data_IF_126200975585
#
_entry.id   IF_126200975585
#
_cell.length_a   1.000
_cell.length_b   1.000
_cell.length_c   1.000
_cell.angle_alpha   90.00
_cell.angle_beta   90.00
_cell.angle_gamma   90.00
#
_symmetry.space_group_name_H-M   'P 1'
#
loop_
_entity.id
_entity.type
_entity.pdbx_description
1 polymer ?
#
# COMPACT_ATOMS: atom_id res chain seq x y z
N UNK A 1 -4.60 22.74 -12.76
CA UNK A 1 -4.59 21.64 -12.09
C UNK A 1 -3.31 20.77 -11.90
N UNK A 2 -2.46 20.36 -11.19
CA UNK A 2 -1.70 18.86 -10.86
C UNK A 2 -1.83 17.90 -12.11
N UNK A 3 -1.25 18.01 -12.90
CA UNK A 3 -1.44 16.97 -14.06
C UNK A 3 -1.00 15.19 -13.69
N UNK A 4 -1.87 14.46 -13.55
CA UNK A 4 -1.95 12.97 -13.18
C UNK A 4 -0.86 12.46 -13.45
N UNK A 5 0.16 11.66 -12.07
CA UNK A 5 1.27 10.74 -12.70
C UNK A 5 0.48 10.13 -13.09
N UNK A 6 1.60 8.83 -14.02
CA UNK A 6 0.93 7.93 -15.23
C UNK A 6 2.50 7.30 -15.18
N UNK A 7 2.34 6.01 -16.01
CA UNK A 7 2.94 5.62 -16.41
C UNK A 7 4.13 5.84 -17.22
N UNK A 8 3.52 7.35 -18.12
CA UNK A 8 4.96 8.37 -18.87
C UNK A 8 5.78 8.95 -17.52
N UNK A 9 5.03 8.77 -16.98
CA UNK A 9 5.81 9.79 -15.81
C UNK A 9 6.57 9.55 -14.76
N UNK A 10 6.74 8.13 -14.51
CA UNK A 10 7.34 7.23 -14.03
C UNK A 10 8.54 7.02 -14.44
N UNK A 11 8.15 6.24 -15.78
CA UNK A 11 9.50 6.52 -16.87
C UNK A 11 9.97 7.28 -17.22
N UNK A 12 9.70 9.09 -16.75
CA UNK A 12 10.59 9.61 -17.25
C UNK A 12 11.68 10.05 -15.98
N UNK A 13 10.62 9.65 -14.64
CA UNK A 13 11.71 9.88 -13.12
C UNK A 13 12.58 8.59 -13.04
N UNK A 14 12.48 7.88 -13.44
CA UNK A 14 13.60 6.80 -13.63
C UNK A 14 14.77 7.17 -15.17
N UNK A 15 14.36 7.50 -15.46
CA UNK A 15 15.44 8.31 -17.17
C UNK A 15 15.70 9.22 -16.53
N UNK A 16 15.22 10.04 -15.66
CA UNK A 16 15.77 11.60 -15.23
C UNK A 16 16.75 10.90 -13.51
N UNK A 17 16.56 10.36 -13.14
CA UNK A 17 17.09 9.55 -11.75
C UNK A 17 16.41 10.20 -10.63
N UNK A 18 15.15 11.36 -10.93
CA UNK A 18 14.15 11.42 -9.92
C UNK A 18 13.34 10.21 -9.12
N UNK A 19 13.91 10.11 -8.01
CA UNK A 19 13.04 9.04 -7.14
C UNK A 19 12.13 9.02 -6.99
N UNK A 20 11.21 8.05 -7.63
CA UNK A 20 9.60 7.44 -7.29
C UNK A 20 9.04 7.49 -5.80
N UNK A 21 8.33 8.46 -5.46
CA UNK A 21 8.02 8.44 -3.96
C UNK A 21 6.72 7.29 -3.93
N UNK A 22 6.58 5.86 -3.63
CA UNK A 22 5.24 5.27 -3.04
C UNK A 22 5.27 4.97 -1.63
N UNK A 23 4.06 4.92 -1.12
CA UNK A 23 3.20 4.64 0.11
C UNK A 23 2.06 3.93 -0.12
N UNK A 24 1.93 2.91 0.85
CA UNK A 24 0.56 2.46 1.19
C UNK A 24 -0.64 3.38 1.41
N UNK A 25 -1.60 3.40 1.08
CA UNK A 25 -3.03 3.71 1.88
C UNK A 25 -4.23 2.77 1.43
N UNK A 26 -5.07 2.56 2.62
CA UNK A 26 -6.33 2.04 2.72
C UNK A 26 -7.70 2.25 2.71
N UNK A 27 -7.80 4.23 3.15
CA UNK A 27 -8.59 4.59 3.08
C UNK A 27 -8.37 6.10 2.02
N UNK A 28 -9.79 6.81 2.35
CA UNK A 28 -9.73 8.36 2.11
C UNK A 28 -8.94 9.30 2.58
N UNK A 29 -8.63 9.24 4.13
CA UNK A 29 -7.54 10.08 4.22
C UNK A 29 -5.94 10.06 4.76
N UNK A 30 -6.10 8.74 4.00
CA UNK A 30 -4.26 8.37 4.00
C UNK A 30 -3.75 8.58 2.93
N UNK A 31 -4.84 8.44 1.90
CA UNK A 31 -4.86 8.85 0.21
C UNK A 31 -4.56 10.18 0.14
N UNK A 32 -5.75 11.65 0.88
CA UNK A 32 -4.66 12.96 0.85
C UNK A 32 -3.75 13.21 1.88
N UNK A 33 -2.98 12.80 2.69
CA UNK A 33 -1.91 12.47 3.33
C UNK A 33 -0.99 12.38 2.90
N UNK A 34 -1.00 11.16 1.66
CA UNK A 34 0.14 10.47 0.79
C UNK A 34 0.04 11.59 0.11
N UNK A 35 -1.32 12.59 -0.84
CA UNK A 35 -0.74 13.46 -1.97
C UNK A 35 -0.23 14.73 -1.33
N UNK A 36 -0.57 14.81 -0.55
CA UNK A 36 -0.47 16.79 0.25
C UNK A 36 1.41 16.21 0.65
N UNK A 37 1.71 14.77 1.21
CA UNK A 37 3.12 14.83 1.19
C UNK A 37 4.24 14.75 0.06
N UNK A 38 3.50 14.29 -0.94
CA UNK A 38 4.12 14.79 -2.09
C UNK A 38 4.19 13.00 -2.98
N UNK A 39 3.48 12.19 -2.56
CA UNK A 39 3.43 10.63 -2.99
C UNK A 39 3.48 10.71 -4.54
N UNK A 40 4.20 9.93 -5.38
CA UNK A 40 3.90 9.61 -6.70
C UNK A 40 2.89 9.01 -7.28
N UNK A 41 2.95 7.49 -6.23
CA UNK A 41 2.38 6.58 -6.23
C UNK A 41 1.88 6.12 -5.14
N UNK A 42 0.53 5.31 -4.88
CA UNK A 42 0.40 5.01 -3.89
C UNK A 42 -0.60 3.49 -4.29
N UNK A 43 0.03 2.47 -3.27
CA UNK A 43 -0.42 1.21 -3.47
C UNK A 43 -0.91 0.42 -2.64
N UNK A 44 -2.44 0.25 -2.88
CA UNK A 44 -3.64 -0.08 -1.62
C UNK A 44 -2.82 -1.23 -2.07
N UNK A 45 -2.40 -2.01 -0.71
CA UNK A 45 -1.42 -3.59 -0.77
C UNK A 45 -2.47 -4.44 -0.17
N UNK A 46 -2.00 -5.41 -0.08
CA UNK A 46 -2.78 -6.63 0.39
C UNK A 46 -2.00 -6.79 2.51
N UNK A 47 -1.21 -5.85 2.87
CA UNK A 47 -0.58 -5.56 3.77
C UNK A 47 -1.86 -5.06 4.85
N UNK A 48 -2.69 -4.23 4.32
CA UNK A 48 -4.20 -4.19 4.98
C UNK A 48 -4.63 -5.06 5.40
N UNK A 49 -4.66 -6.49 4.89
CA UNK A 49 -4.99 -7.42 5.95
C UNK A 49 -4.74 -7.74 7.63
N UNK A 50 -3.13 -7.04 7.66
CA UNK A 50 -2.67 -7.26 8.97
C UNK A 50 -2.70 -5.80 9.39
N UNK A 51 -2.50 -4.46 8.96
CA UNK A 51 -2.63 -3.25 9.38
C UNK A 51 -3.73 -2.47 9.52
N UNK A 52 -4.71 -3.19 8.96
CA UNK A 52 -6.56 -2.26 9.25
C UNK A 52 -7.52 -3.70 9.20
N UNK A 53 -6.63 -4.91 9.26
CA UNK A 53 -8.26 -5.64 9.85
C UNK A 53 -7.44 -7.09 10.98
N UNK A 54 -5.97 -6.71 11.72
CA UNK A 54 -5.77 -7.64 12.57
C UNK A 54 -5.73 -9.03 11.70
N UNK A 55 -5.41 -9.05 10.60
CA UNK A 55 -5.22 -10.57 10.46
C UNK A 55 -3.69 -10.98 10.89
N UNK A 56 -3.48 -12.67 11.35
CA UNK A 56 -2.19 -12.52 11.31
C UNK A 56 -0.56 -12.86 10.13
N UNK A 57 -1.56 -12.75 8.57
CA UNK A 57 -0.58 -12.74 7.63
C UNK A 57 -1.69 -12.38 6.43
N UNK A 58 -1.11 -11.89 5.36
CA UNK A 58 -1.78 -11.75 3.98
C UNK A 58 -2.50 -12.40 3.03
N UNK A 59 -2.58 -13.67 3.65
CA UNK A 59 -3.16 -14.66 3.18
C UNK A 59 -4.77 -15.16 3.32
N UNK A 60 -5.10 -13.98 4.25
CA UNK A 60 -6.96 -14.20 4.65
C UNK A 60 -7.03 -12.76 3.74
N UNK A 61 -6.68 -12.26 3.16
CA UNK A 61 -7.22 -10.67 2.26
C UNK A 61 -8.24 -11.46 0.60
N UNK A 62 -8.99 -10.85 1.13
CA UNK A 62 -10.28 -11.40 -0.24
C UNK A 62 -10.03 -10.23 -1.01
N UNK A 63 -10.32 -10.42 -2.56
CA UNK A 63 -10.46 -9.57 -3.10
C UNK A 63 -12.07 -8.43 -3.23
N UNK A 64 -12.71 -8.67 -2.45
CA UNK A 64 -13.85 -8.11 -1.92
C UNK A 64 -13.42 -6.50 -0.79
N UNK A 65 -12.48 -7.39 -0.05
CA UNK A 65 -11.62 -6.38 1.08
C UNK A 65 -10.47 -5.15 0.11
N UNK A 66 -9.82 -5.76 -1.24
CA UNK A 66 -9.13 -4.95 -2.15
C UNK A 66 -10.25 -4.20 -2.77
N UNK A 67 -11.15 -4.77 -3.01
CA UNK A 67 -12.24 -3.63 -3.68
C UNK A 67 -12.71 -2.32 -2.81
N UNK A 68 -13.51 -2.59 -1.71
CA UNK A 68 -13.40 -1.49 -0.37
C UNK A 68 -12.32 -0.33 -0.24
N UNK A 69 -11.46 -0.87 0.07
CA UNK A 69 -10.10 -0.03 0.51
C UNK A 69 -9.36 0.74 -1.24
N UNK A 70 -9.80 0.09 -2.25
CA UNK A 70 -9.32 0.47 -3.23
C UNK A 70 -10.53 1.90 -4.25
N UNK A 71 -11.82 1.37 -3.62
CA UNK A 71 -12.70 2.69 -3.88
C UNK A 71 -12.59 3.91 -2.78
N UNK A 72 -12.54 3.06 -1.55
CA UNK A 72 -12.04 4.11 -0.37
C UNK A 72 -11.09 5.11 -0.70
N UNK A 73 -10.00 5.07 -1.47
CA UNK A 73 -8.15 5.76 -1.59
C UNK A 73 -9.20 6.32 -3.15
N UNK A 74 -9.54 5.56 -3.95
CA UNK A 74 -10.25 6.24 -5.36
C UNK A 74 -10.84 7.42 -4.97
N UNK A 75 -11.50 7.48 -4.16
CA UNK A 75 -12.48 8.84 -3.71
C UNK A 75 -11.73 10.24 -3.33
N UNK A 76 -10.48 9.53 -2.64
CA UNK A 76 -9.73 10.99 -2.35
C UNK A 76 -8.86 11.14 -3.41
N UNK A 77 -8.11 10.49 -4.21
CA UNK A 77 -7.52 10.66 -5.35
C UNK A 77 -7.78 12.26 -5.83
N UNK A 78 -6.21 12.82 -6.17
CA UNK A 78 -6.17 13.65 -7.14
C UNK A 78 -5.38 13.88 -7.92
N UNK A 79 -4.55 13.14 -8.31
CA UNK A 79 -3.09 12.82 -8.62
C UNK A 79 -2.36 11.80 -8.93
N UNK A 80 -1.81 11.22 -7.68
CA UNK A 80 -1.07 10.07 -7.55
C UNK A 80 -1.55 8.48 -8.66
N UNK A 81 -0.60 8.14 -9.18
CA UNK A 81 -0.63 6.73 -9.77
C UNK A 81 -0.99 5.85 -8.94
N UNK A 82 -2.19 4.73 -8.71
CA UNK A 82 -2.61 3.93 -7.74
C UNK A 82 -2.61 2.51 -8.05
N UNK A 83 -2.26 1.85 -7.17
CA UNK A 83 -1.75 0.53 -7.24
C UNK A 83 -2.52 -0.55 -6.62
N UNK A 84 -3.28 -1.43 -6.65
CA UNK A 84 -3.93 -2.28 -5.96
C UNK A 84 -3.71 -3.38 -6.48
N UNK A 85 -3.34 -4.04 -5.29
CA UNK A 85 -3.08 -5.89 -5.08
C UNK A 85 -4.10 -6.83 -5.49
N UNK A 86 -3.51 -7.76 -5.90
CA UNK A 86 -4.03 -9.22 -6.46
C UNK A 86 -3.86 -9.36 -5.30
N UNK A 87 -4.95 -9.95 -4.41
CA UNK A 87 -4.31 -10.76 -3.07
C UNK A 87 -4.08 -12.33 -3.50
N UNK A 88 -3.52 -13.23 -2.63
CA UNK A 88 -3.33 -14.97 -2.82
C UNK A 88 -4.39 -15.21 -3.01
N UNK A 89 -4.20 -16.28 -4.38
CA UNK A 89 -5.23 -17.35 -4.99
C UNK A 89 -5.98 -16.76 -5.40
N UNK A 90 -6.22 -14.90 -5.96
CA UNK A 90 -6.45 -14.41 -7.01
C UNK A 90 -6.36 -14.48 -8.39
N UNK A 91 -4.86 -14.94 -8.62
CA UNK A 91 -4.25 -14.92 -9.95
C UNK A 91 -3.08 -15.99 -10.40
N UNK A 92 -3.17 -16.63 -9.21
CA UNK A 92 -2.77 -18.24 -9.48
C UNK A 92 -2.89 -19.66 -10.18
N UNK A 93 -4.68 -19.66 -10.02
CA UNK A 93 -5.56 -20.94 -10.44
C UNK A 93 -4.64 -20.41 -11.78
N UNK A 94 -5.30 -19.78 -13.07
CA UNK A 94 -4.89 -19.52 -13.95
C UNK A 94 -5.07 -18.47 -15.02
N UNK A 95 -5.06 -18.06 -15.85
CA UNK A 95 -4.71 -17.11 -16.70
C UNK A 95 -6.00 -16.03 -16.57
N UNK A 96 -7.07 -16.73 -16.94
CA UNK A 96 -8.52 -16.30 -16.86
C UNK A 96 -9.29 -15.41 -15.76
N UNK A 97 -8.89 -15.80 -14.74
CA UNK A 97 -9.29 -16.07 -13.47
C UNK A 97 -8.31 -14.65 -13.06
N UNK A 98 -7.42 -14.56 -13.18
CA UNK A 98 -6.51 -13.28 -13.00
C UNK A 98 -7.23 -12.33 -13.99
N UNK A 99 -6.99 -12.55 -15.35
CA UNK A 99 -7.33 -11.43 -16.13
C UNK A 99 -8.51 -10.76 -15.53
N UNK A 100 -9.47 -11.79 -15.14
CA UNK A 100 -11.27 -11.85 -14.61
C UNK A 100 -11.01 -10.63 -13.55
N UNK A 101 -10.58 -11.25 -12.61
CA UNK A 101 -9.84 -10.14 -11.15
C UNK A 101 -9.25 -8.90 -11.61
N UNK A 102 -8.05 -9.04 -12.12
CA UNK A 102 -7.57 -7.54 -12.44
C UNK A 102 -8.63 -6.93 -12.96
N UNK A 103 -9.26 -7.63 -14.54
CA UNK A 103 -10.02 -6.39 -15.20
C UNK A 103 -11.21 -5.36 -14.01
N UNK A 104 -11.70 -6.68 -13.17
CA UNK A 104 -12.95 -6.32 -12.61
C UNK A 104 -12.76 -4.92 -11.39
N UNK A 105 -11.52 -5.60 -10.95
CA UNK A 105 -10.75 -4.92 -9.52
C UNK A 105 -10.38 -3.14 -10.78
N UNK A 106 -9.67 -2.84 -11.75
CA UNK A 106 -9.42 -1.82 -12.01
C UNK A 106 -11.41 -1.05 -12.44
N UNK A 107 -11.76 -2.05 -13.40
CA UNK A 107 -13.51 -1.66 -13.48
C UNK A 107 -14.22 -0.82 -12.62
N UNK A 108 -14.06 -1.79 -11.19
CA UNK A 108 -15.06 -1.06 -9.74
C UNK A 108 -14.42 -0.24 -9.57
N UNK A 109 -13.39 0.18 -9.20
CA UNK A 109 -12.50 0.88 -8.38
C UNK A 109 -12.17 2.26 -9.22
N UNK A 110 -11.83 1.67 -10.18
CA UNK A 110 -10.99 2.67 -10.80
C UNK A 110 -9.59 3.63 -10.69
N UNK A 111 -8.80 2.64 -10.24
CA UNK A 111 -7.40 2.22 -10.03
C UNK A 111 -6.59 2.06 -11.58
N UNK A 112 -4.93 2.44 -11.32
CA UNK A 112 -4.31 3.01 -12.60
C UNK A 112 -3.59 1.26 -13.30
N UNK A 113 -3.69 0.75 -11.68
CA UNK A 113 -2.80 -0.69 -12.50
C UNK A 113 -2.85 -1.41 -11.12
N UNK A 114 -2.69 -2.81 -11.69
CA UNK A 114 -2.68 -4.11 -10.64
C UNK A 114 -1.29 -4.29 -10.10
N UNK A 115 -1.30 -4.61 -8.77
CA UNK A 115 0.04 -6.01 -8.18
C UNK A 115 -0.41 -6.79 -8.08
N UNK A 116 0.81 -7.54 -8.47
CA UNK A 116 1.21 -9.32 -8.66
C UNK A 116 2.32 -9.84 -7.93
N UNK A 117 2.33 -10.90 -6.80
CA UNK A 117 3.87 -11.25 -6.73
C UNK A 117 4.32 -12.94 -7.65
N UNK A 118 5.49 -13.13 -8.04
CA UNK A 118 6.27 -13.99 -8.58
C UNK A 118 6.80 -13.37 -9.90
N UNK A 119 8.03 -14.16 -9.77
CA UNK A 119 8.79 -14.07 -11.29
C UNK A 119 8.25 -14.68 -12.38
N UNK A 120 9.39 -15.24 -13.08
CA UNK A 120 9.44 -15.89 -14.15
C UNK A 120 8.01 -17.27 -14.33
N UNK A 121 7.79 -17.75 -13.21
CA UNK A 121 6.66 -18.66 -13.20
C UNK A 121 5.41 -18.01 -13.39
N UNK A 122 5.28 -16.30 -13.54
CA UNK A 122 3.68 -15.77 -13.70
C UNK A 122 4.03 -14.54 -14.63
N UNK A 123 4.66 -14.97 -15.37
CA UNK A 123 4.98 -14.19 -16.79
C UNK A 123 3.93 -14.10 -17.76
N UNK A 124 3.67 -15.57 -18.01
CA UNK A 124 2.31 -15.67 -18.78
C UNK A 124 1.10 -14.96 -18.26
N UNK A 125 1.20 -15.20 -16.85
CA UNK A 125 -0.60 -14.21 -16.01
C UNK A 125 -0.22 -12.96 -16.39
N UNK A 126 0.86 -12.19 -16.28
CA UNK A 126 1.31 -10.87 -16.55
C UNK A 126 1.13 -10.59 -17.89
N UNK A 127 1.40 -11.22 -18.64
CA UNK A 127 1.28 -11.02 -20.37
C UNK A 127 -0.18 -10.86 -20.21
N UNK A 128 -1.26 -11.87 -19.83
CA UNK A 128 -2.33 -12.42 -20.24
C UNK A 128 -2.98 -11.11 -19.73
N UNK A 129 -2.79 -10.32 -18.48
CA UNK A 129 -3.50 -9.34 -18.17
C UNK A 129 -2.95 -8.02 -18.66
N UNK A 130 -1.48 -7.95 -19.23
CA UNK A 130 -1.20 -6.50 -20.22
C UNK A 130 -1.88 -6.70 -20.97
N UNK A 131 -2.00 -7.61 -21.86
CA UNK A 131 -2.80 -7.84 -23.27
C UNK A 131 -4.09 -7.68 -23.38
N UNK A 132 -4.72 -7.82 -21.82
CA UNK A 132 -6.11 -7.37 -21.62
C UNK A 132 -6.56 -5.98 -21.28
N UNK A 133 -5.01 -5.17 -21.28
CA UNK A 133 -5.22 -3.89 -21.64
C UNK A 133 -5.33 -3.18 -19.85
N UNK A 134 -5.06 -4.33 -18.99
CA UNK A 134 -4.59 -3.62 -17.69
C UNK A 134 -3.12 -3.41 -17.42
N UNK A 135 -2.57 -2.32 -16.63
CA UNK A 135 -1.10 -2.04 -16.18
C UNK A 135 -1.05 -2.93 -15.18
N UNK A 136 0.59 -3.63 -14.91
CA UNK A 136 0.99 -4.70 -14.08
C UNK A 136 2.27 -4.36 -13.69
N UNK A 137 2.28 -3.84 -11.98
CA UNK A 137 3.50 -3.58 -11.44
C UNK A 137 3.65 -5.19 -10.84
N UNK A 138 4.68 -5.50 -11.18
CA UNK A 138 5.50 -7.28 -10.95
C UNK A 138 5.81 -6.69 -9.25
N UNK A 139 6.20 -8.29 -8.70
CA UNK A 139 6.58 -8.38 -7.40
C UNK A 139 7.96 -9.20 -6.90
N UNK A 140 8.78 -8.97 -6.92
CA UNK A 140 9.77 -9.64 -6.91
C UNK A 140 10.88 -9.98 -5.68
N UNK A 141 11.84 -11.14 -5.09
CA UNK A 141 11.92 -10.89 -4.18
C UNK A 141 11.72 -11.90 -2.97
N UNK A 142 11.31 -11.08 -1.61
CA UNK A 142 10.35 -11.50 -0.49
C UNK A 142 9.24 -11.04 -1.55
N UNK A 143 8.30 -12.29 -1.07
CA UNK A 143 6.80 -12.20 -1.85
C UNK A 143 5.60 -12.89 -0.66
N UNK A 144 5.28 -11.90 0.16
CA UNK A 144 4.50 -12.14 1.35
C UNK A 144 3.70 -13.42 1.76
N UNK A 145 2.89 -13.75 0.19
CA UNK A 145 1.86 -14.22 -0.03
C UNK A 145 2.21 -15.93 -0.25
N UNK A 146 3.34 -16.05 -0.53
CA UNK A 146 4.12 -17.12 -0.31
C UNK A 146 5.39 -17.73 0.83
N UNK A 147 5.36 -16.83 2.13
CA UNK A 147 6.39 -16.27 3.07
C UNK A 147 6.55 -18.41 3.49
N UNK A 148 5.52 -18.88 3.32
CA UNK A 148 5.59 -20.65 4.26
C UNK A 148 6.43 -21.29 3.20
N UNK A 149 6.72 -20.74 1.91
CA UNK A 149 7.69 -21.74 0.99
C UNK A 149 8.89 -21.43 1.16
N UNK A 150 9.33 -20.11 1.62
CA UNK A 150 10.45 -19.17 1.56
C UNK A 150 11.29 -19.40 3.13
N UNK A 151 10.10 -20.04 4.03
CA UNK A 151 11.05 -20.71 5.49
C UNK A 151 11.09 -19.18 6.27
N UNK A 152 9.78 -18.00 6.05
CA UNK A 152 9.75 -16.62 6.83
C UNK A 152 10.23 -15.37 5.68
N UNK A 153 10.36 -14.64 6.34
CA UNK A 153 10.90 -13.25 6.28
C UNK A 153 12.12 -13.21 6.06
N UNK A 154 12.95 -13.79 4.62
CA UNK A 154 14.31 -13.67 4.46
C UNK A 154 14.60 -12.79 3.77
N UNK A 155 15.89 -12.45 3.74
CA UNK A 155 16.42 -11.52 2.46
C UNK A 155 17.45 -12.57 1.43
N UNK A 156 16.73 -11.82 -0.14
CA UNK A 156 17.43 -12.83 -1.56
C UNK A 156 18.45 -12.63 -2.03
N UNK A 157 18.60 -13.23 -2.89
CA UNK A 157 19.62 -12.82 -3.92
C UNK A 157 21.19 -12.65 -3.23
N UNK A 158 21.36 -13.40 -1.71
CA UNK A 158 22.75 -13.50 -1.70
C UNK A 158 23.58 -13.66 -2.00
N UNK A 159 23.09 -15.27 -2.85
CA UNK A 159 23.82 -16.05 -3.52
C UNK A 159 24.04 -15.30 -4.70
N UNK A 160 25.12 -16.29 -5.59
CA UNK A 160 25.14 -16.46 -7.06
C UNK A 160 23.92 -17.00 -7.97
N UNK A 161 23.37 -18.03 -7.01
CA UNK A 161 22.23 -18.92 -7.47
C UNK A 161 21.09 -17.86 -7.65
N UNK A 162 20.93 -17.43 -6.03
CA UNK A 162 19.48 -16.71 -6.06
C UNK A 162 19.52 -15.14 -6.77
N UNK A 163 20.76 -14.82 -6.79
CA UNK A 163 20.74 -13.37 -8.06
C UNK A 163 20.58 -13.88 -9.32
N UNK A 164 20.68 -14.83 -9.64
CA UNK A 164 20.82 -15.27 -11.21
C UNK A 164 19.07 -15.62 -11.57
N UNK A 165 18.58 -16.28 -10.50
CA UNK A 165 16.69 -16.33 -9.94
C UNK A 165 16.24 -15.12 -10.41
N UNK A 166 16.95 -14.05 -9.09
CA UNK A 166 16.17 -13.13 -9.45
C UNK A 166 16.02 -12.48 -10.52
N UNK A 167 17.16 -12.17 -11.22
CA UNK A 167 17.62 -11.73 -12.31
C UNK A 167 16.53 -12.17 -13.73
N UNK A 168 16.46 -13.52 -13.57
CA UNK A 168 15.46 -14.76 -14.92
C UNK A 168 14.04 -13.99 -14.26
N UNK A 169 13.52 -13.87 -13.26
CA UNK A 169 12.70 -13.18 -12.73
C UNK A 169 11.87 -12.07 -13.20
N UNK A 170 12.77 -10.96 -12.71
CA UNK A 170 13.10 -9.47 -13.42
C UNK A 170 12.63 -9.38 -15.07
N UNK A 171 13.37 -10.04 -15.67
CA UNK A 171 13.31 -9.68 -17.11
C UNK A 171 12.34 -10.84 -17.92
N UNK A 172 11.70 -11.88 -17.33
CA UNK A 172 10.79 -12.64 -17.79
C UNK A 172 9.27 -11.34 -17.37
N UNK A 173 9.24 -10.71 -15.98
CA UNK A 173 8.23 -9.83 -15.74
C UNK A 173 8.17 -8.39 -16.78
N UNK A 174 9.19 -8.02 -17.33
CA UNK A 174 9.58 -7.13 -17.94
C UNK A 174 9.49 -7.08 -19.21
N UNK A 175 9.45 -8.70 -19.86
CA UNK A 175 8.85 -8.95 -21.33
C UNK A 175 8.01 -9.25 -21.09
N UNK A 176 7.24 -9.90 -20.05
CA UNK A 176 5.66 -10.05 -20.18
C UNK A 176 5.08 -8.56 -20.29
N UNK A 177 5.60 -7.44 -20.55
CA UNK A 177 4.75 -6.01 -20.02
C UNK A 177 4.36 -5.47 -19.21
N UNK A 178 5.03 -5.82 -17.62
CA UNK A 178 5.07 -4.93 -16.63
C UNK A 178 5.44 -3.52 -16.85
N UNK A 179 4.76 -2.28 -15.87
CA UNK A 179 5.49 -1.14 -15.95
C UNK A 179 6.08 -0.95 -15.20
N UNK A 180 6.42 -1.64 -14.00
CA UNK A 180 7.39 -1.39 -13.24
C UNK A 180 7.62 -3.00 -12.23
N UNK A 181 8.35 -2.60 -11.86
CA UNK A 181 8.37 -3.91 -10.42
C UNK A 181 9.13 -3.83 -9.11
N UNK A 182 8.47 -4.18 -7.86
CA UNK A 182 9.00 -4.18 -6.60
C UNK A 182 9.93 -5.55 -6.53
N UNK A 183 10.72 -4.62 -5.59
CA UNK A 183 12.25 -5.53 -5.19
C UNK A 183 11.93 -5.27 -4.06
N UNK A 184 11.81 -6.27 -3.21
CA UNK A 184 11.09 -7.20 -1.77
C UNK A 184 12.40 -7.51 -0.71
N UNK A 185 13.10 -6.90 0.33
CA UNK A 185 13.75 -7.67 0.95
C UNK A 185 15.01 -8.51 0.17
N UNK A 186 15.75 -7.33 -1.64
CA UNK A 186 16.89 -8.36 -1.97
C UNK A 186 17.89 -7.76 -1.37
N UNK A 187 19.66 -8.23 -1.61
CA UNK A 187 20.31 -7.69 -1.45
C UNK A 187 20.92 -6.25 -2.36
N UNK A 188 21.18 -5.44 -1.75
CA UNK A 188 21.23 -3.76 -2.03
C UNK A 188 22.13 -3.68 -3.58
N UNK A 189 23.09 -4.34 -3.77
CA UNK A 189 23.81 -4.60 -5.13
C UNK A 189 22.98 -5.53 -5.93
N UNK A 190 22.59 -6.86 -5.82
CA UNK A 190 21.75 -7.01 -6.44
C UNK A 190 20.44 -6.04 -6.63
N UNK A 191 19.90 -5.83 -6.42
CA UNK A 191 18.80 -4.55 -6.77
C UNK A 191 19.53 -3.39 -7.10
N UNK A 192 20.77 -2.62 -7.55
CA UNK A 192 21.38 -1.79 -7.80
C UNK A 192 21.73 -2.42 -9.07
N UNK A 193 22.26 -3.53 -9.40
CA UNK A 193 22.10 -3.98 -10.66
C UNK A 193 20.80 -4.43 -11.62
N UNK A 194 19.52 -4.89 -10.84
CA UNK A 194 18.54 -5.04 -11.28
C UNK A 194 18.18 -3.63 -12.02
N UNK A 195 18.14 -2.84 -11.12
CA UNK A 195 17.98 -1.41 -11.89
C UNK A 195 18.31 -0.76 -12.88
N UNK A 196 19.52 -0.97 -12.72
CA UNK A 196 20.61 -0.56 -14.05
C UNK A 196 20.45 -1.14 -15.56
N UNK A 197 19.87 -2.79 -14.96
CA UNK A 197 19.69 -3.10 -16.24
C UNK A 197 17.92 -3.42 -16.60
N UNK A 198 17.32 -3.14 -15.74
CA UNK A 198 15.83 -3.15 -16.58
C UNK A 198 15.83 -1.61 -17.09
N UNK A 199 14.70 -1.52 -17.82
CA UNK A 199 13.96 -0.39 -18.57
C UNK A 199 12.84 0.36 -17.51
N UNK A 200 12.14 -0.73 -17.17
CA UNK A 200 11.16 -0.53 -16.40
C UNK A 200 11.50 0.51 -14.83
N UNK A 201 10.82 0.89 -14.30
CA UNK A 201 11.29 1.41 -13.02
C UNK A 201 11.44 0.05 -11.28
N UNK A 202 12.21 0.48 -11.27
CA UNK A 202 12.39 -0.61 -9.89
C UNK A 202 12.04 0.26 -8.57
N UNK A 203 11.00 -0.16 -7.98
CA UNK A 203 10.83 0.11 -6.30
C UNK A 203 11.08 -0.67 -5.37
N UNK A 204 12.08 -0.34 -4.11
CA UNK A 204 12.60 -0.87 -3.10
C UNK A 204 11.93 -0.99 -2.32
N UNK A 205 11.73 -2.10 -1.26
CA UNK A 205 11.70 -2.02 0.09
C UNK A 205 12.07 -2.86 0.80
N UNK A 206 13.30 -2.50 1.86
CA UNK A 206 14.75 -3.24 2.05
C UNK A 206 15.46 -3.86 0.83
N UNK A 207 15.44 -3.13 -0.14
CA UNK A 207 16.50 -2.96 -1.23
C UNK A 207 17.56 -2.47 -1.45
N UNK A 208 17.49 -1.66 -0.43
CA UNK A 208 18.80 -1.09 -0.64
C UNK A 208 18.63 0.97 -1.63
N UNK A 209 19.40 1.96 -1.65
CA UNK A 209 18.91 2.94 -2.24
C UNK A 209 19.06 3.00 -4.04
N UNK A 210 19.60 2.40 -4.53
CA UNK A 210 19.93 2.10 -5.83
C UNK A 210 18.78 2.05 -6.82
N UNK A 211 17.29 1.64 -5.84
CA UNK A 211 15.82 1.69 -6.28
C UNK A 211 15.66 2.28 -7.29
N UNK A 212 14.87 2.84 -8.05
CA UNK A 212 14.49 3.77 -9.18
C UNK A 212 13.30 4.85 -7.78
N UNK A 213 13.09 4.00 -7.32
CA UNK A 213 12.06 4.59 -5.92
C UNK A 213 12.26 3.42 -4.66
N UNK A 214 10.84 3.62 -3.73
CA UNK A 214 11.11 3.33 -2.68
C UNK A 214 9.63 3.44 -2.49
N UNK A 215 9.05 2.04 -1.85
CA UNK A 215 7.62 2.07 -0.76
C UNK A 215 8.13 1.57 0.58
N UNK A 216 6.71 1.75 1.19
CA UNK A 216 6.38 1.33 2.66
C UNK A 216 5.10 1.62 3.06
N UNK A 217 5.43 0.97 4.14
CA UNK A 217 3.83 0.70 4.09
C UNK A 217 2.96 2.02 5.24
N UNK A 218 2.38 2.73 5.01
CA UNK A 218 1.62 3.68 5.90
C UNK A 218 2.20 3.55 7.34
N UNK A 219 1.22 2.80 8.09
CA UNK A 219 1.58 2.77 9.08
C UNK A 219 2.95 2.46 9.81
N UNK A 220 3.79 1.79 9.47
CA UNK A 220 5.37 1.98 9.76
C UNK A 220 6.07 3.12 9.85
N UNK A 221 5.80 3.87 8.36
CA UNK A 221 6.38 5.07 8.05
C UNK A 221 5.88 6.06 9.39
N UNK A 222 4.69 6.35 9.82
CA UNK A 222 4.52 6.80 11.03
C UNK A 222 4.43 6.35 12.27
N UNK A 223 4.26 5.11 12.73
CA UNK A 223 4.28 4.20 13.84
C UNK A 223 2.99 4.55 14.55
N UNK A 224 1.96 4.14 13.77
CA UNK A 224 0.50 4.32 14.44
C UNK A 224 0.23 3.26 15.24
N UNK A 225 0.43 1.97 15.46
CA UNK A 225 0.12 0.92 16.56
C UNK A 225 0.61 -0.08 15.90
N UNK A 226 1.27 -1.37 17.10
CA UNK A 226 1.97 -2.57 16.69
C UNK A 226 3.39 -2.65 17.31
N UNK A 227 3.24 -4.21 17.65
CA UNK A 227 4.45 -4.64 18.14
C UNK A 227 5.80 -4.85 17.44
N UNK A 228 5.19 -5.16 15.85
CA UNK A 228 6.13 -5.63 14.63
C UNK A 228 6.76 -4.59 14.36
N UNK A 229 8.29 -4.48 14.23
CA UNK A 229 9.07 -3.94 13.96
C UNK A 229 10.07 -4.44 12.58
N UNK A 230 9.34 -4.31 11.41
CA UNK A 230 10.98 -4.70 10.32
C UNK A 230 12.04 -3.82 10.16
N UNK A 231 12.97 -4.43 10.51
CA UNK A 231 14.63 -4.13 10.50
C UNK A 231 15.07 -2.91 9.44
N UNK A 232 14.02 -2.82 8.10
CA UNK A 232 14.61 -2.17 7.03
C UNK A 232 13.47 -0.66 6.81
N UNK A 233 12.70 -0.31 8.04
CA UNK A 233 11.95 0.70 7.94
C UNK A 233 12.97 1.68 8.90
N UNK A 234 12.53 2.97 8.55
CA UNK A 234 12.97 3.98 9.46
C UNK A 234 11.61 4.74 9.71
N UNK A 235 11.57 4.92 11.10
CA UNK A 235 10.32 5.34 11.90
C UNK A 235 10.67 6.87 11.38
N UNK A 236 9.18 7.38 11.16
CA UNK A 236 9.46 9.06 10.66
C UNK A 236 8.56 9.62 11.49
N UNK A 237 7.79 9.22 12.15
CA UNK A 237 6.87 9.84 13.65
C UNK A 237 6.62 8.96 14.10
N UNK A 238 6.02 9.47 15.54
CA UNK A 238 5.59 8.74 16.62
C UNK A 238 4.16 8.70 16.63
N UNK A 239 3.22 8.78 15.28
CA UNK A 239 2.21 8.86 15.65
C UNK A 239 1.25 8.50 16.70
N UNK A 240 1.37 7.25 16.86
CA UNK A 240 0.90 6.23 17.74
C UNK A 240 0.67 6.71 19.26
N UNK A 241 1.87 7.67 19.31
CA UNK A 241 2.34 7.91 20.77
C UNK A 241 1.32 9.29 21.24
N UNK A 242 1.10 10.29 19.80
CA UNK A 242 0.10 11.53 19.66
C UNK A 242 -1.13 11.25 19.64
N UNK A 243 -1.45 10.10 19.22
CA UNK A 243 -2.92 9.78 19.12
C UNK A 243 -3.34 9.41 20.43
N UNK A 244 -2.22 8.21 21.31
CA UNK A 244 -2.90 7.79 22.89
C UNK A 244 -2.92 8.69 23.75
N UNK A 245 -1.87 9.92 23.51
CA UNK A 245 -1.76 11.13 24.56
C UNK A 245 -3.34 11.70 24.48
N UNK A 246 -3.61 11.85 23.02
CA UNK A 246 -4.94 12.51 22.87
C UNK A 246 -6.04 12.07 23.22
N UNK A 247 -6.21 10.90 23.23
CA UNK A 247 -7.38 9.83 23.79
C UNK A 247 -7.41 9.87 24.88
N UNK A 248 -5.89 9.81 26.08
CA UNK A 248 -6.01 9.61 27.33
C UNK A 248 -6.20 10.71 27.71
N UNK A 249 -5.68 12.26 27.42
CA UNK A 249 -6.43 13.18 28.04
C UNK A 249 -7.94 13.64 27.94
N UNK A 250 -8.36 13.29 26.95
CA UNK A 250 -9.90 13.52 26.78
C UNK A 250 -10.41 12.35 28.15
N UNK A 251 -10.20 11.23 27.85
CA UNK A 251 -10.86 9.80 28.93
C UNK A 251 -10.32 10.71 30.29
N UNK A 252 -9.43 11.54 30.86
CA UNK A 252 -8.99 11.72 31.87
C UNK A 252 -9.88 12.89 32.49
N UNK A 253 -10.12 14.06 31.57
CA UNK A 253 -11.12 15.08 31.57
C UNK A 253 -12.33 14.40 31.66
N UNK A 254 -12.65 13.67 31.02
CA UNK A 254 -13.97 12.90 31.21
C UNK A 254 -14.58 12.82 32.23
N UNK A 255 -13.22 12.09 32.92
CA UNK A 255 -13.31 11.30 34.41
C UNK A 255 -13.57 12.71 35.49
N UNK A 256 -12.49 13.52 35.22
CA UNK A 256 -12.76 14.32 36.07
C UNK A 256 -13.79 15.52 36.14
N UNK A 257 -14.93 15.31 34.87
CA UNK A 257 -15.70 16.01 34.91
C UNK A 257 -15.05 17.55 34.43
N UNK A 258 -13.99 17.92 33.90
CA UNK A 258 -13.51 18.48 33.32
C UNK A 258 -13.96 19.15 31.97
N UNK A 259 -14.58 18.12 31.46
CA UNK A 259 -15.05 18.08 29.55
C UNK A 259 -16.33 17.15 29.93
N UNK A 260 -17.68 18.12 29.42
CA UNK A 260 -17.48 19.48 28.24
C UNK A 260 -17.18 20.59 29.43
N UNK A 261 -17.55 21.66 29.01
CA UNK A 261 -17.47 23.29 29.36
C UNK A 261 -18.83 23.73 28.55
N UNK A 262 -19.14 24.71 29.42
CA UNK A 262 -20.46 25.77 28.68
C UNK A 262 -20.07 25.85 27.52
N UNK A 263 -18.87 26.45 26.97
CA UNK A 263 -18.97 26.12 25.58
C UNK A 263 -18.67 24.97 24.23
N UNK A 264 -18.69 24.03 25.05
CA UNK A 264 -18.84 22.68 24.17
C UNK A 264 -20.80 22.03 24.56
N UNK A 265 -21.04 22.89 24.79
CA UNK A 265 -22.09 22.66 25.41
C UNK A 265 -23.52 23.56 24.90
N UNK A 266 -24.99 23.11 25.14
CA UNK A 266 -26.36 23.44 24.68
C UNK A 266 -27.09 24.21 25.47
N UNK A 267 -27.75 25.63 25.50
CA UNK A 267 -28.42 25.87 26.63
C UNK A 267 -29.98 25.06 26.14
N UNK A 268 -30.86 24.89 26.72
CA UNK A 268 -32.21 24.88 26.61
C UNK A 268 -32.74 26.40 25.78
N UNK A 269 -33.79 25.85 25.13
CA UNK A 269 -34.63 27.83 25.27
C UNK A 269 -35.38 27.80 26.24
N UNK A 270 -36.04 29.25 25.85
CA UNK A 270 -36.54 29.29 27.30
C UNK A 270 -38.05 28.82 27.91
N UNK A 271 -38.56 28.78 29.23
CA UNK A 271 -39.46 28.03 29.61
C UNK A 271 -39.63 26.29 29.32
N UNK A 272 -38.13 26.04 28.24
CA UNK A 272 -38.03 24.40 28.36
C UNK A 272 -38.22 23.71 29.48
N UNK A 273 -37.33 23.87 30.47
CA UNK A 273 -37.44 23.25 31.71
C UNK A 273 -38.73 23.63 32.50
N UNK A 274 -39.04 24.77 32.65
CA UNK A 274 -40.26 24.96 33.52
C UNK A 274 -41.61 24.35 32.53
N UNK A 275 -41.58 24.10 31.55
CA UNK A 275 -42.68 22.36 31.12
C UNK A 275 -42.48 20.96 31.56
N UNK A 276 -40.96 20.92 31.54
CA UNK A 276 -40.46 19.46 32.09
C UNK A 276 -40.76 19.38 33.22
N UNK A 277 -40.72 20.06 33.83
CA UNK A 277 -41.18 20.32 35.99
C UNK A 277 -43.19 20.18 35.96
N UNK A 278 -43.27 20.83 35.26
CA UNK A 278 -45.18 20.65 35.38
C UNK A 278 -45.59 19.49 34.90
N UNK A 279 -44.77 18.67 33.69
CA UNK A 279 -45.38 17.30 33.55
C UNK A 279 -44.63 16.15 34.13
N UNK A 280 -43.54 16.60 35.10
CA UNK A 280 -43.34 15.44 36.28
C UNK A 280 -43.88 14.94 37.13
N UNK A 281 -45.06 15.94 37.37
CA UNK A 281 -46.35 15.90 39.01
C UNK A 281 -47.31 14.70 37.97
#
# INVERSE_FOLDING_TARGET
>A
MKKNVGIPELMRMKKSGEKIVMVTAYNNWQMRMAEDAGADTVLVGDSLGMVEHGLPDTIGVTMEMMELHCRAVMRARRRSFVVGDLPFMSYEIDDREAVRNAGNLVKSTGIDAVKLEGGAKRAATVKAIVTAGVPVVGHIGLTPQTTTQLGGYRVQGRDPSGASFLLRDALAIEEAGACALVLECVAAEVAAFLSKRLTIPTIGIGAGPECDGQVLVFHDIVTLYGEFKPRFVKRFCEGGEVLLKGISSYAEEVRKGAFPLKDHSFAADEGTMEHLEAIQE
#
